data_IF_516825459993
#
_entry.id   IF_516825459993
#
_cell.length_a   1.000
_cell.length_b   1.000
_cell.length_c   1.000
_cell.angle_alpha   90.00
_cell.angle_beta   90.00
_cell.angle_gamma   90.00
#
_symmetry.space_group_name_H-M   'P 1'
#
loop_
_entity.id
_entity.type
_entity.pdbx_description
1 polymer ?
#
# COMPACT_ATOMS: atom_id res chain seq x y z
N UNK A 1 13.71 9.07 57.85
CA UNK A 1 12.09 9.50 59.11
C UNK A 1 11.40 9.33 57.59
N UNK A 2 10.50 8.70 57.29
CA UNK A 2 10.13 7.15 57.49
C UNK A 2 9.89 6.51 56.18
N UNK A 3 9.77 5.44 56.09
CA UNK A 3 9.22 4.41 55.26
C UNK A 3 7.86 3.73 55.77
N UNK A 4 7.17 4.33 54.58
CA UNK A 4 5.61 3.02 54.41
C UNK A 4 5.94 2.17 53.38
N UNK A 5 5.97 1.41 53.63
CA UNK A 5 5.56 -0.07 52.61
C UNK A 5 4.18 -0.53 52.88
N UNK A 6 3.51 -0.79 51.90
CA UNK A 6 1.91 -1.27 52.08
C UNK A 6 2.24 -2.24 50.88
N UNK A 7 1.82 -3.44 51.18
CA UNK A 7 1.87 -4.96 50.32
C UNK A 7 0.13 -5.16 50.80
N UNK A 8 0.04 -5.19 49.37
CA UNK A 8 -1.57 -5.63 49.13
C UNK A 8 -1.17 -7.54 48.78
N UNK A 9 -2.13 -8.23 49.26
CA UNK A 9 -1.90 -9.94 48.94
C UNK A 9 -2.80 -10.30 48.24
N UNK A 10 -2.00 -11.53 47.15
CA UNK A 10 -2.84 -12.18 46.48
C UNK A 10 -3.99 -13.29 47.03
N UNK A 11 -5.27 -12.81 46.84
CA UNK A 11 -6.22 -13.86 46.59
C UNK A 11 -6.74 -14.77 45.14
N UNK A 12 -6.07 -15.77 45.77
CA UNK A 12 -6.35 -17.06 45.06
C UNK A 12 -7.62 -17.75 44.86
N UNK A 13 -8.62 -17.09 43.92
CA UNK A 13 -9.50 -18.38 44.11
C UNK A 13 -9.73 -19.46 43.27
N UNK A 14 -8.93 -21.27 43.44
CA UNK A 14 -9.66 -22.27 42.19
C UNK A 14 -10.86 -22.58 42.69
N UNK A 15 -11.47 -22.30 41.62
CA UNK A 15 -13.01 -23.30 41.39
C UNK A 15 -12.85 -24.30 40.52
N UNK A 16 -12.73 -25.68 41.23
CA UNK A 16 -12.74 -27.09 40.36
C UNK A 16 -14.34 -26.92 39.73
N UNK A 17 -14.41 -27.25 38.52
CA UNK A 17 -15.73 -27.13 37.68
C UNK A 17 -15.52 -29.18 37.51
N UNK A 18 -15.90 -29.87 37.78
CA UNK A 18 -16.13 -31.24 37.34
C UNK A 18 -16.87 -31.35 35.95
N UNK A 19 -16.19 -32.62 35.29
CA UNK A 19 -16.62 -33.13 34.00
C UNK A 19 -18.00 -33.97 33.96
N UNK A 20 -18.94 -34.00 33.42
CA UNK A 20 -19.88 -34.72 33.53
C UNK A 20 -20.04 -35.37 32.01
N UNK A 21 -19.58 -36.86 31.80
CA UNK A 21 -19.38 -37.64 30.80
C UNK A 21 -21.29 -37.90 30.38
N UNK A 22 -21.73 -37.85 29.42
CA UNK A 22 -22.83 -38.16 28.78
C UNK A 22 -22.62 -38.89 27.48
N UNK A 23 -22.89 -40.49 27.70
CA UNK A 23 -22.80 -41.57 26.82
C UNK A 23 -23.91 -41.24 26.47
N UNK A 24 -24.42 -40.94 24.70
CA UNK A 24 -25.13 -41.24 24.05
C UNK A 24 -25.11 -42.65 22.94
N UNK A 25 -26.33 -43.35 23.19
CA UNK A 25 -26.18 -44.72 22.40
C UNK A 25 -27.09 -44.25 21.28
N UNK A 26 -25.96 -45.20 20.40
CA UNK A 26 -26.77 -45.34 19.10
C UNK A 26 -27.91 -46.60 18.91
N UNK A 27 -28.82 -45.93 18.00
CA UNK A 27 -29.72 -47.24 18.31
C UNK A 27 -29.19 -48.51 17.23
N UNK A 28 -29.47 -49.46 17.37
CA UNK A 28 -29.29 -50.83 15.95
C UNK A 28 -30.10 -50.63 14.70
N UNK A 29 -29.84 -50.88 13.81
CA UNK A 29 -30.51 -50.67 12.52
C UNK A 29 -30.92 -52.25 12.00
N UNK A 30 -31.37 -52.79 11.99
CA UNK A 30 -32.14 -53.59 11.73
C UNK A 30 -31.64 -54.51 10.48
N UNK A 31 -31.39 -55.38 9.40
CA UNK A 31 -31.38 -55.92 8.04
C UNK A 31 -32.40 -56.56 7.80
N UNK A 32 -32.76 -55.80 6.95
CA UNK A 32 -33.98 -56.17 5.99
C UNK A 32 -33.19 -55.75 4.21
N UNK A 33 -33.71 -57.34 4.28
CA UNK A 33 -32.68 -57.54 2.74
C UNK A 33 -33.98 -57.39 2.00
N UNK A 34 -33.64 -56.12 0.93
CA UNK A 34 -34.31 -56.07 -0.54
C UNK A 34 -33.94 -56.85 -1.40
N UNK A 35 -34.54 -57.25 -2.09
CA UNK A 35 -34.49 -57.89 -3.33
C UNK A 35 -34.33 -57.15 -4.42
N UNK A 36 -32.93 -56.47 -5.23
CA UNK A 36 -33.33 -56.03 -6.56
C UNK A 36 -33.17 -56.90 -7.34
N UNK A 37 -34.22 -56.09 -8.24
CA UNK A 37 -34.21 -56.68 -9.31
C UNK A 37 -33.63 -55.85 -10.49
N UNK A 38 -32.42 -56.94 -11.62
CA UNK A 38 -31.52 -55.95 -12.16
C UNK A 38 -32.24 -55.18 -13.29
N UNK A 39 -31.59 -53.34 -13.38
CA UNK A 39 -32.04 -53.11 -14.00
C UNK A 39 -31.48 -52.60 -15.44
N UNK A 40 -31.93 -53.01 -16.76
CA UNK A 40 -31.20 -53.32 -17.93
C UNK A 40 -30.09 -52.11 -18.53
N UNK A 41 -28.83 -52.96 -18.30
CA UNK A 41 -27.83 -51.98 -18.94
C UNK A 41 -28.11 -50.37 -20.04
N UNK A 42 -28.16 -49.45 -19.95
CA UNK A 42 -28.06 -48.42 -20.81
C UNK A 42 -26.75 -49.03 -22.16
N UNK A 43 -27.28 -48.42 -23.13
CA UNK A 43 -26.37 -48.31 -24.14
C UNK A 43 -25.11 -47.98 -24.22
N UNK A 44 -23.99 -48.98 -24.45
CA UNK A 44 -22.45 -48.00 -24.66
C UNK A 44 -22.00 -46.65 -25.65
N UNK A 45 -22.08 -45.71 -24.68
CA UNK A 45 -22.06 -44.88 -25.84
C UNK A 45 -20.23 -44.56 -25.77
N UNK A 46 -20.35 -44.92 -27.35
CA UNK A 46 -18.62 -44.76 -27.78
C UNK A 46 -18.42 -43.40 -27.46
N UNK A 47 -17.47 -42.81 -27.15
CA UNK A 47 -16.74 -41.42 -26.87
C UNK A 47 -16.31 -40.76 -28.44
N UNK A 48 -16.71 -40.05 -28.92
CA UNK A 48 -15.81 -39.30 -30.13
C UNK A 48 -15.03 -38.70 -29.66
N UNK A 49 -13.51 -38.83 -30.17
CA UNK A 49 -12.63 -38.41 -29.52
C UNK A 49 -12.88 -36.69 -29.91
N UNK A 50 -12.64 -35.67 -28.82
CA UNK A 50 -12.62 -34.71 -28.46
C UNK A 50 -11.33 -33.83 -29.31
N UNK A 51 -11.40 -33.18 -30.05
CA UNK A 51 -10.57 -32.53 -30.85
C UNK A 51 -9.30 -31.43 -29.71
N UNK A 52 -7.83 -32.04 -30.15
CA UNK A 52 -6.96 -31.81 -28.99
C UNK A 52 -6.61 -30.25 -29.43
N UNK A 53 -7.07 -29.64 -28.45
CA UNK A 53 -6.21 -28.34 -28.79
C UNK A 53 -5.20 -27.80 -28.62
N UNK A 54 -5.06 -27.50 -30.38
CA UNK A 54 -3.82 -27.50 -30.95
C UNK A 54 -3.31 -25.79 -30.23
N UNK A 55 -3.23 -25.87 -29.26
CA UNK A 55 -2.66 -24.37 -28.89
C UNK A 55 -0.66 -24.35 -28.74
N UNK A 56 -0.40 -23.64 -30.10
CA UNK A 56 1.03 -23.33 -30.34
C UNK A 56 1.01 -22.19 -29.10
N UNK A 57 1.97 -23.00 -28.43
CA UNK A 57 2.67 -21.73 -27.18
C UNK A 57 3.15 -19.92 -27.91
N UNK A 58 2.17 -19.19 -28.17
CA UNK A 58 2.18 -18.16 -27.63
C UNK A 58 3.60 -17.61 -27.22
N UNK A 59 5.28 -17.39 -27.64
CA UNK A 59 5.86 -16.86 -27.12
C UNK A 59 5.72 -15.29 -26.00
N UNK A 60 5.55 -15.76 -25.41
CA UNK A 60 5.45 -14.05 -24.39
C UNK A 60 6.41 -13.32 -24.98
N UNK A 61 6.45 -12.48 -25.86
CA UNK A 61 7.33 -11.75 -25.68
C UNK A 61 7.25 -11.18 -24.13
N UNK A 62 9.14 -10.71 -23.63
CA UNK A 62 9.90 -9.96 -22.91
C UNK A 62 9.04 -8.92 -23.30
N UNK A 63 8.34 -8.05 -22.20
CA UNK A 63 8.56 -7.22 -22.59
C UNK A 63 9.71 -5.93 -21.75
N UNK A 64 10.65 -5.38 -22.39
CA UNK A 64 11.66 -5.13 -21.66
C UNK A 64 10.90 -3.46 -21.06
N UNK A 65 11.57 -3.04 -19.94
CA UNK A 65 11.32 -1.87 -18.75
C UNK A 65 12.34 -0.72 -20.02
N UNK A 66 11.26 -0.15 -20.53
CA UNK A 66 12.23 1.71 -20.93
C UNK A 66 12.83 2.00 -19.53
N UNK A 67 14.08 2.85 -20.12
CA UNK A 67 15.10 3.68 -19.04
C UNK A 67 14.65 4.95 -19.56
N UNK A 68 14.26 5.80 -18.85
CA UNK A 68 14.38 7.24 -18.78
C UNK A 68 14.79 7.59 -18.00
N UNK A 69 15.29 9.63 -18.08
CA UNK A 69 15.78 10.16 -16.92
C UNK A 69 14.81 10.97 -16.63
N UNK A 70 15.34 11.38 -15.38
CA UNK A 70 14.82 12.84 -14.90
C UNK A 70 15.08 14.24 -15.35
N UNK A 71 13.99 15.03 -16.00
CA UNK A 71 14.46 16.16 -16.73
C UNK A 71 14.03 17.71 -15.51
N UNK A 72 14.66 18.39 -14.69
CA UNK A 72 14.24 18.61 -13.92
C UNK A 72 13.86 20.54 -14.78
N UNK A 73 12.35 20.80 -14.45
CA UNK A 73 11.82 22.10 -15.03
C UNK A 73 11.60 23.69 -14.14
N UNK A 74 11.96 22.95 -12.49
CA UNK A 74 12.18 23.81 -11.34
C UNK A 74 12.00 22.97 -10.58
N UNK A 75 12.75 24.20 -9.46
CA UNK A 75 12.58 23.73 -7.71
C UNK A 75 12.02 24.74 -7.02
N UNK A 76 11.75 24.25 -5.73
CA UNK A 76 10.32 25.14 -4.81
C UNK A 76 10.96 25.12 -3.74
N UNK A 77 10.90 25.64 -2.60
CA UNK A 77 11.30 25.26 -1.10
C UNK A 77 10.70 24.02 -0.47
N UNK A 78 10.91 23.29 0.28
CA UNK A 78 10.46 22.19 1.55
C UNK A 78 10.88 22.42 2.39
N UNK A 79 10.12 21.93 3.32
CA UNK A 79 10.21 21.82 4.84
C UNK A 79 11.92 20.68 5.15
N UNK A 80 12.92 20.81 5.17
CA UNK A 80 14.14 19.97 5.66
C UNK A 80 13.56 19.25 6.67
N UNK A 81 12.82 19.62 7.71
CA UNK A 81 12.49 18.89 9.12
C UNK A 81 11.23 17.66 8.89
N UNK A 82 10.85 17.43 7.02
CA UNK A 82 9.60 16.83 6.71
C UNK A 82 10.02 15.11 6.67
N UNK A 83 10.16 14.33 7.40
CA UNK A 83 10.29 13.24 7.21
C UNK A 83 9.28 12.45 5.98
N UNK A 84 9.07 12.71 4.95
CA UNK A 84 8.31 12.65 3.59
C UNK A 84 7.89 11.07 3.29
N UNK A 85 6.47 10.89 3.62
CA UNK A 85 5.68 9.65 3.58
C UNK A 85 4.77 8.49 2.66
N UNK A 86 4.30 10.20 2.13
CA UNK A 86 3.02 10.34 1.50
C UNK A 86 3.14 11.82 0.26
N UNK A 87 2.64 11.70 -0.57
CA UNK A 87 2.42 13.03 -1.16
C UNK A 87 1.48 13.32 -2.30
N UNK A 88 0.63 13.94 -2.50
CA UNK A 88 -0.73 14.28 -3.77
C UNK A 88 -1.30 15.51 -3.61
N UNK A 89 -1.51 15.80 -4.48
CA UNK A 89 -2.40 16.99 -5.25
C UNK A 89 -3.63 16.55 -5.23
N UNK A 90 -4.17 17.64 -4.72
CA UNK A 90 -5.85 17.72 -4.72
C UNK A 90 -6.35 18.92 -5.67
N UNK A 91 -6.31 19.17 -6.45
CA UNK A 91 -6.72 20.58 -7.26
C UNK A 91 -5.24 20.89 -7.27
N UNK A 92 -5.42 21.98 -6.70
CA UNK A 92 -3.93 22.76 -6.39
C UNK A 92 -3.26 23.19 -5.20
N UNK A 93 -3.97 21.93 -4.43
CA UNK A 93 -3.73 21.92 -2.87
C UNK A 93 -2.65 20.83 -2.99
N UNK A 94 -1.68 20.79 -2.12
CA UNK A 94 -0.52 19.77 -2.06
C UNK A 94 -0.67 19.49 -0.67
N UNK A 95 -0.78 17.62 0.06
CA UNK A 95 -0.54 17.45 0.95
C UNK A 95 0.49 16.46 1.02
N UNK A 96 1.31 16.37 2.53
CA UNK A 96 2.32 15.80 2.74
C UNK A 96 1.97 14.86 3.63
N UNK A 97 1.92 13.43 4.11
CA UNK A 97 2.15 12.54 5.39
C UNK A 97 3.56 12.92 6.08
N UNK A 98 3.92 12.82 6.60
CA UNK A 98 4.72 12.91 7.29
C UNK A 98 5.25 11.54 8.69
N UNK A 99 6.22 10.98 8.37
CA UNK A 99 6.70 10.11 9.37
C UNK A 99 7.34 10.39 10.84
N UNK A 100 7.84 9.35 11.63
CA UNK A 100 8.71 9.56 12.82
C UNK A 100 7.76 9.96 14.03
N UNK A 101 8.38 9.05 14.74
CA UNK A 101 7.62 8.85 15.92
C UNK A 101 7.42 10.20 16.92
N UNK A 102 7.09 10.53 17.21
CA UNK A 102 6.89 12.02 18.18
C UNK A 102 6.86 13.24 16.81
N UNK A 103 6.66 12.97 15.42
CA UNK A 103 7.10 14.15 14.78
C UNK A 103 5.21 14.00 13.47
N UNK A 104 5.20 12.48 14.01
CA UNK A 104 4.92 12.34 12.24
C UNK A 104 3.07 13.16 11.96
N UNK A 105 2.92 13.88 10.78
CA UNK A 105 1.59 14.31 11.10
C UNK A 105 0.99 14.53 9.53
N UNK A 106 0.12 15.24 9.02
CA UNK A 106 -0.41 15.49 8.09
C UNK A 106 -0.40 16.85 7.88
N UNK A 107 -0.20 17.45 6.58
CA UNK A 107 0.12 18.80 6.71
C UNK A 107 0.14 19.06 5.10
N UNK A 108 -1.19 20.30 5.25
CA UNK A 108 -1.35 21.17 3.70
C UNK A 108 -0.08 21.64 3.63
N UNK A 109 0.54 22.11 1.91
CA UNK A 109 1.57 23.21 1.69
C UNK A 109 0.85 23.56 0.51
N UNK A 110 1.47 25.14 0.33
CA UNK A 110 1.41 25.90 -0.65
C UNK A 110 2.91 25.15 -1.68
N UNK A 111 2.12 24.40 -2.96
CA UNK A 111 3.24 24.13 -3.61
C UNK A 111 4.27 24.72 -4.64
N UNK A 112 4.10 26.44 -4.32
CA UNK A 112 4.99 27.09 -4.56
C UNK A 112 6.01 27.65 -3.97
N UNK A 113 5.75 27.72 -2.76
CA UNK A 113 7.31 28.33 -1.75
C UNK A 113 7.23 27.39 -0.56
N UNK A 114 6.61 25.67 -0.73
CA UNK A 114 6.83 25.17 0.70
C UNK A 114 6.32 25.45 2.34
N UNK A 115 5.50 26.61 2.37
CA UNK A 115 4.63 27.23 3.17
C UNK A 115 3.97 26.55 3.65
N UNK A 116 3.86 26.24 4.94
CA UNK A 116 2.83 25.04 5.98
C UNK A 116 1.79 26.02 6.25
N UNK A 117 0.32 25.24 5.28
CA UNK A 117 -0.93 26.05 5.22
C UNK A 117 -1.72 25.74 6.52
N UNK A 118 -1.58 24.07 6.43
CA UNK A 118 -2.52 23.74 7.80
C UNK A 118 -1.53 22.60 8.59
N UNK A 119 -1.92 22.01 9.71
CA UNK A 119 -1.18 20.75 9.79
C UNK A 119 -1.68 20.25 10.98
N UNK A 120 -1.62 18.88 10.77
CA UNK A 120 -2.39 18.21 12.19
C UNK A 120 -0.92 17.13 12.38
N UNK A 121 -0.83 16.85 13.76
CA UNK A 121 0.32 15.55 14.37
C UNK A 121 -1.03 14.56 14.69
N UNK A 122 -0.10 13.39 14.27
CA UNK A 122 -0.68 11.71 14.95
C UNK A 122 -0.13 11.89 16.06
N UNK A 123 -0.56 11.02 17.17
CA UNK A 123 -0.47 10.91 18.17
C UNK A 123 1.24 10.49 18.02
N UNK A 124 1.93 10.44 19.53
CA UNK A 124 3.28 10.28 19.38
C UNK A 124 4.02 8.67 18.99
N UNK A 125 3.07 7.90 19.30
CA UNK A 125 3.09 6.25 19.35
C UNK A 125 3.57 5.72 18.30
N UNK A 126 2.59 7.08 16.97
CA UNK A 126 2.13 6.21 15.26
C UNK A 126 3.49 7.04 14.30
N UNK A 127 3.91 5.72 13.55
CA UNK A 127 4.59 6.43 12.62
C UNK A 127 3.97 6.37 11.48
N UNK A 128 3.22 7.95 10.68
CA UNK A 128 2.79 7.95 9.85
C UNK A 128 3.73 7.70 8.30
N UNK A 129 2.77 6.99 7.49
CA UNK A 129 3.38 6.89 6.39
C UNK A 129 2.92 6.75 5.34
N UNK A 130 2.51 6.54 3.79
CA UNK A 130 2.18 6.81 2.72
C UNK A 130 0.24 7.41 2.94
N UNK A 131 -0.18 8.22 2.20
CA UNK A 131 -1.14 8.94 1.95
C UNK A 131 -2.08 8.70 0.78
N UNK A 132 -3.34 8.46 0.57
CA UNK A 132 -3.76 9.25 -0.82
C UNK A 132 -5.35 9.79 -0.25
N UNK A 133 -6.02 10.48 -1.37
CA UNK A 133 -6.92 11.09 -1.65
C UNK A 133 -8.14 10.43 -2.62
N UNK A 134 -9.24 10.33 -1.45
CA UNK A 134 -10.25 9.51 -2.18
C UNK A 134 -11.48 9.96 -2.36
N UNK A 135 -12.01 10.98 -3.26
CA UNK A 135 -12.75 12.00 -2.55
C UNK A 135 -12.82 13.10 -1.84
N UNK A 136 -13.63 13.03 -1.17
CA UNK A 136 -13.22 14.33 -0.25
C UNK A 136 -12.52 13.91 1.20
N UNK A 137 -12.18 12.88 1.45
CA UNK A 137 -10.97 12.26 2.34
C UNK A 137 -9.61 11.87 1.93
N UNK A 138 -9.11 12.09 3.24
CA UNK A 138 -7.68 11.72 2.81
C UNK A 138 -7.44 10.52 3.72
N UNK A 139 -6.77 8.84 2.79
CA UNK A 139 -6.17 8.38 3.73
C UNK A 139 -5.03 8.26 4.50
N UNK A 140 -4.41 8.22 5.48
CA UNK A 140 -2.87 8.10 6.08
C UNK A 140 -2.60 7.10 6.61
N UNK A 141 -1.58 6.20 6.00
CA UNK A 141 -1.20 4.85 6.82
C UNK A 141 -0.43 4.98 7.89
N UNK A 142 -0.20 3.94 8.69
CA UNK A 142 0.83 3.84 9.94
C UNK A 142 1.56 2.82 9.68
N UNK A 143 3.26 2.60 9.81
CA UNK A 143 3.99 1.73 9.62
C UNK A 143 3.66 0.28 10.51
N UNK A 144 3.61 -0.03 11.27
CA UNK A 144 4.18 -0.90 12.01
C UNK A 144 2.18 -0.92 12.98
N UNK A 145 1.77 0.19 13.09
CA UNK A 145 0.26 0.04 13.94
C UNK A 145 -0.63 -0.61 13.37
N UNK A 146 -1.03 -1.05 11.99
CA UNK A 146 -1.61 -1.61 11.17
C UNK A 146 -3.34 -0.52 11.62
N UNK A 147 -2.87 1.30 11.28
CA UNK A 147 -4.03 1.59 11.43
C UNK A 147 -4.08 2.58 10.39
N UNK A 148 -5.05 2.71 9.24
CA UNK A 148 -5.15 3.49 8.06
C UNK A 148 -5.77 4.52 8.66
N UNK A 149 -5.97 5.93 9.04
CA UNK A 149 -6.90 7.68 9.51
C UNK A 149 -7.37 8.03 7.81
N UNK A 150 -8.74 8.33 8.46
CA UNK A 150 -9.13 8.95 7.13
C UNK A 150 -9.59 10.33 7.58
N UNK A 151 -8.95 11.58 7.36
CA UNK A 151 -9.50 12.65 7.54
C UNK A 151 -10.42 13.11 6.48
N UNK A 152 -11.19 14.28 6.85
CA UNK A 152 -11.74 15.10 5.93
C UNK A 152 -11.01 16.17 5.13
N UNK A 153 -10.81 16.30 3.99
CA UNK A 153 -9.41 17.05 3.77
C UNK A 153 -9.93 18.62 3.65
N UNK A 154 -11.63 19.46 4.07
CA UNK A 154 -11.50 20.48 4.12
C UNK A 154 -11.50 20.96 5.60
N UNK A 155 -10.92 19.76 6.69
CA UNK A 155 -11.07 20.32 8.30
C UNK A 155 -10.13 19.65 8.81
N UNK A 156 -9.45 18.78 7.97
CA UNK A 156 -8.32 18.00 8.43
C UNK A 156 -8.49 17.30 9.68
N UNK A 157 -10.02 17.10 10.05
CA UNK A 157 -10.71 16.58 11.36
C UNK A 157 -10.58 14.61 10.81
N UNK A 158 -10.31 14.29 11.51
CA UNK A 158 -10.37 12.51 11.78
C UNK A 158 -11.86 12.29 12.05
N UNK A 159 -12.24 11.50 11.01
CA UNK A 159 -13.51 11.36 10.57
C UNK A 159 -13.74 9.73 10.20
N UNK A 160 -12.71 8.76 10.42
CA UNK A 160 -12.81 7.38 10.13
C UNK A 160 -11.25 6.75 10.73
N UNK A 161 -11.02 5.58 10.84
CA UNK A 161 -10.25 4.87 10.56
C UNK A 161 -10.29 2.93 10.35
N UNK A 162 -9.50 3.12 9.74
CA UNK A 162 -9.29 1.25 9.57
C UNK A 162 -8.27 0.70 9.93
N UNK A 163 -8.14 -0.88 10.22
CA UNK A 163 -7.43 -1.71 10.55
C UNK A 163 -6.85 -2.66 9.32
N UNK A 164 -5.42 -2.85 9.27
CA UNK A 164 -4.72 -4.05 8.27
C UNK A 164 -3.70 -4.46 9.04
N UNK A 165 -3.32 -6.01 8.70
CA UNK A 165 -2.19 -6.39 8.98
C UNK A 165 -0.86 -6.23 8.41
N UNK A 166 0.41 -5.88 8.89
CA UNK A 166 1.58 -6.23 8.46
C UNK A 166 1.89 -4.60 8.39
N UNK A 167 2.79 -4.23 7.29
CA UNK A 167 3.45 -2.93 7.33
C UNK A 167 2.67 -2.08 6.02
N UNK A 168 2.60 -1.05 6.15
CA UNK A 168 2.24 0.28 5.35
C UNK A 168 3.43 1.19 5.07
N UNK A 169 3.50 1.36 3.80
CA UNK A 169 4.55 2.16 3.17
C UNK A 169 4.13 2.98 2.57
N UNK A 170 3.62 2.85 1.05
CA UNK A 170 3.11 3.65 0.28
C UNK A 170 1.71 3.68 0.22
N UNK A 171 0.72 4.26 -0.63
CA UNK A 171 -0.80 4.32 -0.84
C UNK A 171 -0.79 5.51 -2.35
N UNK A 172 -1.59 4.83 -2.91
CA UNK A 172 -2.09 5.50 -3.93
C UNK A 172 -3.87 5.40 -4.08
N UNK A 173 -4.47 5.67 -4.77
CA UNK A 173 -5.88 5.37 -6.05
C UNK A 173 -6.35 5.69 -7.10
N UNK A 174 -6.60 4.63 -7.74
CA UNK A 174 -6.39 5.01 -9.38
C UNK A 174 -7.68 5.37 -9.97
N UNK A 175 -8.54 5.66 -8.70
CA UNK A 175 -10.23 6.37 -9.29
C UNK A 175 -11.14 4.76 -9.12
N UNK A 176 -10.67 3.85 -8.47
CA UNK A 176 -11.80 2.22 -8.76
C UNK A 176 -10.78 1.61 -7.04
N UNK A 177 -9.61 1.10 -7.51
CA UNK A 177 -9.01 0.81 -6.30
C UNK A 177 -7.90 1.54 -5.57
N UNK A 178 -7.42 1.01 -4.47
CA UNK A 178 -6.04 1.55 -3.89
C UNK A 178 -5.26 0.75 -3.74
N UNK A 179 -4.00 0.97 -3.92
CA UNK A 179 -3.01 0.25 -3.83
C UNK A 179 -1.71 0.44 -2.82
N UNK A 180 -1.37 -0.50 -2.16
CA UNK A 180 -0.97 -0.37 -0.78
C UNK A 180 0.75 -0.56 -0.77
N UNK A 181 1.47 -0.28 -0.51
CA UNK A 181 3.11 -1.18 -0.67
C UNK A 181 3.32 -1.41 0.55
N UNK A 182 3.91 -2.47 0.65
CA UNK A 182 4.83 -2.81 2.39
C UNK A 182 6.31 -3.03 2.26
N UNK A 183 7.04 -2.69 1.17
CA UNK A 183 8.41 -2.57 0.69
C UNK A 183 8.48 -4.05 0.24
N UNK A 184 7.52 -4.99 0.25
CA UNK A 184 7.76 -6.37 -1.00
C UNK A 184 7.92 -6.35 -2.51
N UNK A 185 7.51 -7.14 -3.18
CA UNK A 185 7.19 -7.26 -4.36
C UNK A 185 5.95 -7.32 -5.29
N UNK A 186 4.79 -6.84 -3.83
CA UNK A 186 3.67 -7.11 -4.22
C UNK A 186 2.77 -5.81 -3.59
N UNK A 187 1.94 -5.35 -4.53
CA UNK A 187 0.66 -4.48 -4.11
C UNK A 187 0.08 -5.06 -3.53
N UNK A 188 -0.71 -4.93 -2.20
CA UNK A 188 -2.04 -4.90 -1.84
C UNK A 188 -3.23 -4.20 -2.83
N UNK A 189 -4.17 -4.62 -3.26
CA UNK A 189 -5.20 -3.94 -3.84
C UNK A 189 -6.40 -4.09 -2.38
N UNK A 190 -6.49 -2.97 -2.25
CA UNK A 190 -7.65 -2.68 -1.16
C UNK A 190 -9.29 -1.84 -1.80
N UNK A 191 -10.44 -2.46 -1.11
CA UNK A 191 -11.66 -1.44 -1.72
C UNK A 191 -11.51 0.37 -1.18
N UNK A 192 -11.65 1.32 -1.53
CA UNK A 192 -11.64 2.53 -0.70
C UNK A 192 -12.73 2.90 0.44
N UNK A 193 -13.51 2.01 0.35
CA UNK A 193 -14.60 2.68 1.26
C UNK A 193 -14.26 1.50 2.38
N UNK A 194 -13.85 0.15 2.37
CA UNK A 194 -13.95 -0.31 3.75
C UNK A 194 -12.91 -1.10 3.25
N UNK A 195 -11.80 -0.32 2.78
CA UNK A 195 -10.26 -0.68 3.04
C UNK A 195 -9.98 -2.40 3.27
N UNK A 196 -10.97 -3.27 2.62
CA UNK A 196 -10.72 -4.51 2.63
C UNK A 196 -9.82 -4.96 1.27
N UNK A 197 -8.97 -6.03 1.73
CA UNK A 197 -8.12 -6.63 0.32
C UNK A 197 -9.37 -7.35 -0.49
N UNK A 198 -9.22 -6.56 -1.41
CA UNK A 198 -9.67 -7.01 -2.97
C UNK A 198 -8.38 -7.64 -4.16
N UNK A 199 -7.38 -7.80 -4.03
CA UNK A 199 -6.34 -8.44 -4.87
C UNK A 199 -5.07 -8.06 -4.47
N UNK A 200 -4.09 -8.81 -5.33
CA UNK A 200 -2.94 -8.20 -5.42
C UNK A 200 -2.09 -8.41 -6.43
N UNK A 201 -1.64 -7.38 -6.72
CA UNK A 201 -0.73 -7.03 -7.88
C UNK A 201 1.26 -7.63 -7.31
N UNK A 202 1.74 -8.51 -8.40
CA UNK A 202 3.17 -9.02 -8.31
C UNK A 202 4.02 -7.80 -9.49
N UNK A 203 4.60 -7.25 -9.15
CA UNK A 203 5.76 -6.37 -9.72
C UNK A 203 6.90 -7.07 -9.93
N UNK A 204 6.92 -7.09 -11.04
CA UNK A 204 7.99 -7.55 -11.98
C UNK A 204 8.42 -6.73 -12.96
N UNK A 205 9.95 -7.21 -13.30
CA UNK A 205 11.01 -6.42 -14.57
C UNK A 205 11.54 -7.19 -15.08
N UNK A 206 11.67 -7.31 -16.10
CA UNK A 206 12.39 -8.84 -16.86
C UNK A 206 12.32 -10.30 -16.62
N UNK A 207 11.06 -10.35 -15.76
CA UNK A 207 10.89 -11.26 -15.39
C UNK A 207 11.55 -11.34 -13.84
N UNK A 208 11.62 -10.48 -13.48
CA UNK A 208 12.81 -10.65 -12.14
C UNK A 208 11.97 -9.47 -11.10
N UNK A 209 11.50 -10.01 -9.73
CA UNK A 209 10.78 -9.54 -8.53
C UNK A 209 10.95 -8.73 -8.42
N UNK A 210 10.12 -7.22 -8.35
CA UNK A 210 11.17 -6.06 -7.57
C UNK A 210 10.48 -6.00 -6.89
N UNK A 211 11.33 -5.11 -5.42
CA UNK A 211 11.19 -5.14 -3.85
C UNK A 211 11.57 -3.94 -3.57
N UNK A 212 11.02 -3.56 -2.26
CA UNK A 212 11.70 -1.93 -1.48
C UNK A 212 10.33 -0.71 -2.37
N UNK A 213 9.37 -1.15 -2.74
CA UNK A 213 8.31 -0.92 -3.04
C UNK A 213 8.08 0.06 -1.83
N UNK A 214 8.09 1.77 -2.22
CA UNK A 214 7.55 2.64 -1.07
C UNK A 214 6.52 3.87 -1.18
N UNK A 215 6.78 4.86 -1.38
CA UNK A 215 5.77 5.88 -1.46
C UNK A 215 5.21 5.63 -2.85
N UNK A 216 3.79 5.70 -3.47
CA UNK A 216 3.00 5.69 -4.17
C UNK A 216 2.80 6.85 -5.05
N UNK A 217 2.64 6.99 -6.21
CA UNK A 217 1.37 7.86 -7.19
C UNK A 217 0.83 6.89 -7.93
N UNK A 218 -0.48 7.11 -8.19
CA UNK A 218 -1.40 6.38 -9.28
C UNK A 218 -1.63 8.05 -10.05
N UNK A 219 -1.20 7.19 -11.75
CA UNK A 219 -1.75 8.22 -12.82
C UNK A 219 -1.89 7.04 -14.01
N UNK A 220 -3.10 7.36 -14.38
CA UNK A 220 -3.59 6.47 -15.67
C UNK A 220 -4.10 4.92 -15.55
N UNK A 221 -3.02 4.31 -16.17
CA UNK A 221 -3.20 2.93 -15.63
C UNK A 221 -1.72 2.48 -15.33
N UNK A 222 -1.01 3.27 -14.83
CA UNK A 222 0.48 3.43 -13.78
C UNK A 222 0.68 3.50 -12.11
N UNK A 223 1.22 2.81 -11.47
CA UNK A 223 1.52 3.12 -10.47
C UNK A 223 2.74 3.65 -9.81
N UNK A 224 3.72 5.15 -10.40
CA UNK A 224 4.79 4.98 -10.03
C UNK A 224 5.02 5.05 -8.65
N UNK A 225 6.76 4.53 -8.43
CA UNK A 225 6.84 4.27 -6.66
C UNK A 225 8.44 4.43 -7.01
N UNK A 226 8.51 4.93 -5.45
CA UNK A 226 9.87 5.19 -5.09
C UNK A 226 10.45 3.94 -4.69
N UNK A 227 11.47 3.30 -5.57
CA UNK A 227 12.31 2.27 -5.15
C UNK A 227 13.16 2.83 -4.03
N UNK A 228 12.75 2.51 -2.26
CA UNK A 228 12.96 2.64 -1.47
C UNK A 228 14.83 2.59 -0.97
N UNK A 229 16.07 3.72 -0.31
CA UNK A 229 17.51 3.95 -0.39
C UNK A 229 17.62 3.61 -2.18
N UNK A 230 17.24 4.10 -2.92
CA UNK A 230 17.66 4.14 -4.37
C UNK A 230 17.50 5.40 -4.69
N UNK A 231 17.85 5.89 -5.89
CA UNK A 231 17.17 7.15 -6.59
C UNK A 231 16.51 6.85 -7.87
N UNK A 232 15.51 5.65 -7.69
CA UNK A 232 15.16 4.94 -8.75
C UNK A 232 13.70 5.40 -8.37
N UNK A 233 12.52 5.79 -9.47
CA UNK A 233 11.23 5.63 -9.67
C UNK A 233 10.88 4.45 -10.45
N UNK A 234 9.98 4.36 -10.62
CA UNK A 234 9.45 2.73 -11.62
C UNK A 234 7.85 3.53 -11.88
N UNK A 235 7.73 3.37 -13.20
CA UNK A 235 6.00 2.95 -13.63
C UNK A 235 5.54 1.65 -13.97
N UNK A 236 4.69 1.62 -13.19
CA UNK A 236 4.26 -0.07 -12.82
C UNK A 236 2.91 -0.07 -13.39
N UNK A 237 3.02 -1.32 -14.52
CA UNK A 237 0.90 -1.46 -14.84
C UNK A 237 0.15 -2.01 -13.91
N UNK A 238 -0.90 -1.45 -14.25
CA UNK A 238 -1.72 -1.52 -13.19
C UNK A 238 -2.25 -3.43 -13.61
N UNK A 239 -2.69 -3.38 -14.82
CA UNK A 239 -3.16 -4.36 -15.52
C UNK A 239 -2.09 -5.79 -15.42
N UNK A 240 -0.78 -5.66 -15.48
CA UNK A 240 0.27 -6.59 -15.91
C UNK A 240 1.43 -6.81 -14.32
N UNK A 241 1.41 -5.53 -13.98
CA UNK A 241 2.40 -5.35 -12.61
C UNK A 241 4.06 -5.24 -12.75
N UNK A 242 3.89 -5.70 -14.31
CA UNK A 242 5.26 -5.39 -15.20
C UNK A 242 5.10 -4.13 -14.98
N UNK A 243 6.79 -3.60 -14.86
CA UNK A 243 7.50 -2.15 -14.74
C UNK A 243 8.09 -1.57 -15.85
N UNK A 244 7.31 -0.91 -16.47
CA UNK A 244 7.19 -0.65 -18.01
C UNK A 244 8.44 0.30 -18.32
N UNK A 245 8.46 1.17 -17.02
CA UNK A 245 9.86 2.44 -17.08
C UNK A 245 10.31 1.99 -15.63
N UNK A 246 11.38 2.62 -15.73
CA UNK A 246 12.56 2.80 -14.88
C UNK A 246 13.10 4.01 -15.06
N UNK A 247 13.10 4.88 -14.10
CA UNK A 247 13.41 6.47 -14.28
C UNK A 247 14.55 6.66 -13.34
N UNK A 248 15.75 6.99 -13.65
CA UNK A 248 16.95 7.73 -13.04
C UNK A 248 17.03 9.00 -12.37
N UNK A 249 16.53 8.93 -10.62
CA UNK A 249 16.58 10.67 -10.48
C UNK A 249 17.73 10.80 -9.73
N UNK A 250 19.01 9.91 -10.12
CA UNK A 250 20.01 10.20 -9.07
C UNK A 250 20.64 11.54 -9.59
N UNK A 251 20.09 12.81 -10.75
CA UNK A 251 20.36 13.94 -11.08
C UNK A 251 20.23 14.95 -9.98
N UNK A 252 19.19 14.83 -9.49
CA UNK A 252 18.61 15.13 -7.63
C UNK A 252 20.02 15.36 -6.87
N UNK A 253 20.46 14.41 -6.97
CA UNK A 253 21.58 14.94 -5.69
C UNK A 253 22.94 15.39 -6.07
N UNK A 254 22.82 16.06 -7.36
CA UNK A 254 23.59 17.22 -7.48
C UNK A 254 23.22 18.34 -7.05
N UNK A 255 22.08 18.61 -6.44
CA UNK A 255 21.13 20.23 -5.89
C UNK A 255 21.94 19.93 -4.60
N UNK A 256 22.33 20.87 -4.09
CA UNK A 256 22.83 21.70 -2.51
C UNK A 256 21.46 21.22 -1.64
N UNK A 257 22.23 20.67 -0.44
CA UNK A 257 21.30 20.13 0.66
C UNK A 257 20.14 18.74 0.14
N UNK A 258 20.45 18.69 -0.89
CA UNK A 258 20.00 17.19 -1.47
C UNK A 258 20.75 15.94 -1.12
N UNK A 259 22.07 15.84 -1.31
CA UNK A 259 22.95 14.71 -1.54
C UNK A 259 23.66 14.50 0.05
N UNK A 260 23.70 15.43 1.00
CA UNK A 260 23.44 15.34 2.27
C UNK A 260 22.37 15.08 3.43
N UNK A 261 20.95 15.01 2.67
CA UNK A 261 19.66 14.45 3.46
C UNK A 261 19.62 12.71 3.20
N UNK A 262 18.55 12.86 3.35
CA UNK A 262 18.14 11.73 3.29
C UNK A 262 17.11 10.85 2.12
N UNK A 263 16.63 9.34 1.97
CA UNK A 263 16.17 9.03 0.70
C UNK A 263 15.37 9.67 -0.18
N UNK A 264 15.42 9.46 -1.79
CA UNK A 264 14.45 9.94 -2.63
C UNK A 264 13.03 9.48 -2.23
N UNK A 265 11.90 9.87 -1.72
CA UNK A 265 10.64 9.77 -1.00
C UNK A 265 9.58 11.12 -1.50
N UNK A 266 8.56 10.66 -2.09
CA UNK A 266 7.61 11.20 -2.30
C UNK A 266 7.07 12.08 -4.27
N UNK A 267 6.36 11.62 -4.60
CA UNK A 267 5.78 11.69 -6.27
C UNK A 267 4.60 12.41 -5.69
N UNK A 268 4.27 13.47 -6.68
CA UNK A 268 2.65 13.88 -7.12
C UNK A 268 2.48 14.34 -7.91
N UNK A 269 1.70 14.08 -8.83
CA UNK A 269 1.53 14.32 -10.24
C UNK A 269 0.48 15.92 -10.51
N UNK A 270 1.21 16.39 -10.84
CA UNK A 270 0.75 17.49 -11.53
C UNK A 270 -0.14 17.73 -13.30
N UNK A 271 -1.35 17.24 -12.82
CA UNK A 271 -2.16 17.09 -13.71
C UNK A 271 -2.34 18.22 -14.84
N UNK A 272 -2.40 19.75 -14.61
CA UNK A 272 -2.15 20.73 -15.10
C UNK A 272 -0.78 21.14 -16.63
N UNK A 273 0.20 20.27 -16.19
CA UNK A 273 1.35 20.16 -16.91
C UNK A 273 1.48 19.10 -17.68
N UNK A 274 1.04 17.88 -16.51
CA UNK A 274 1.20 16.81 -17.36
C UNK A 274 3.20 16.49 -16.85
N UNK A 275 3.53 16.72 -15.83
CA UNK A 275 4.77 16.86 -15.02
C UNK A 275 4.59 16.17 -13.30
N UNK A 276 5.23 15.70 -12.84
CA UNK A 276 5.57 15.63 -10.99
C UNK A 276 6.48 16.68 -10.54
N UNK A 277 5.99 16.57 -9.23
CA UNK A 277 6.25 16.97 -7.88
C UNK A 277 7.36 16.41 -7.13
N UNK A 278 8.62 15.76 -7.31
CA UNK A 278 9.01 14.76 -6.40
C UNK A 278 10.18 15.82 -4.89
N UNK A 279 10.09 14.63 -4.54
CA UNK A 279 10.93 15.35 -2.75
C UNK A 279 11.33 13.83 -2.36
N UNK A 280 11.90 14.38 -1.37
CA UNK A 280 12.92 13.45 -0.54
C UNK A 280 12.41 13.62 1.08
N UNK A 281 13.22 12.32 2.30
CA UNK A 281 12.78 12.57 3.74
C UNK A 281 14.11 13.70 3.83
N UNK A 282 13.62 14.51 4.69
CA UNK A 282 14.38 15.75 4.89
C UNK A 282 15.25 16.88 3.63
N UNK A 283 14.29 16.50 2.44
CA UNK A 283 15.32 17.32 1.64
C UNK A 283 14.76 18.52 1.51
N UNK A 284 15.42 19.84 1.48
CA UNK A 284 15.19 21.29 1.34
C UNK A 284 14.34 21.57 0.45
N UNK A 285 14.21 20.78 -0.76
CA UNK A 285 13.85 21.21 -2.22
C UNK A 285 12.60 20.29 -2.51
N UNK A 286 11.76 20.23 -3.09
CA UNK A 286 10.51 19.77 -4.07
C UNK A 286 11.16 20.24 -5.86
N UNK A 287 11.33 18.93 -6.56
CA UNK A 287 11.11 19.38 -8.07
C UNK A 287 10.50 19.12 -8.91
N UNK A 288 9.98 20.45 -9.72
CA UNK A 288 9.12 19.92 -10.43
C UNK A 288 9.94 18.86 -11.88
N UNK A 289 9.44 17.64 -12.27
CA UNK A 289 9.67 17.19 -13.05
C UNK A 289 9.30 16.39 -14.17
N UNK A 290 9.99 16.23 -15.78
CA UNK A 290 9.14 15.49 -16.73
C UNK A 290 10.12 13.89 -16.59
N UNK A 291 9.65 13.12 -17.04
CA UNK A 291 9.89 11.85 -17.12
C UNK A 291 10.52 11.40 -19.09
N UNK A 292 11.48 11.08 -19.12
CA UNK A 292 12.12 11.41 -20.88
C UNK A 292 12.84 10.30 -21.19
#
# INVERSE_FOLDING_TARGET
>A
MDAKRLAVALCIFCTLLACSDSTETLPSVSNDSIIVNPTPEPPTVVPTPLPTPTTSPTKSEIVQSEIATMRVLGTRPHDETAFTQGFEFYGERLFESRGLRGSSGLTEINASDGEVLRDISLAPEFFGEGMTIVGDTIIQLTWTSGKAFVYDIETLSLVNQFEYYGEGWGLCFDGTSLYMSDGSDVLTLRDPETFAVTGSLKVISDLVSVNRLNELECVDDHVYANMWQTDTIIAINTLSGHVDRVIDASTLQTYEGVSDANVLNGIAYIKASDSFLVTGKLWPLMFEVVFE
#
